data_IF_064614182588
#
_entry.id   IF_064614182588
#
_cell.length_a   1.000
_cell.length_b   1.000
_cell.length_c   1.000
_cell.angle_alpha   90.00
_cell.angle_beta   90.00
_cell.angle_gamma   90.00
#
_symmetry.space_group_name_H-M   'P 1'
#
loop_
_entity.id
_entity.type
_entity.pdbx_description
1 polymer ?
#
# COMPACT_ATOMS: atom_id res chain seq x y z
N UNK A 1 -20.76 -23.75 -4.99
CA UNK A 1 -20.68 -22.44 -4.09
C UNK A 1 -21.11 -21.38 -5.57
N UNK A 2 -21.47 -20.90 -4.88
CA UNK A 2 -21.79 -19.23 -6.26
C UNK A 2 -20.10 -19.03 -6.41
N UNK A 3 -20.50 -18.39 -8.05
CA UNK A 3 -19.61 -16.84 -8.51
C UNK A 3 -19.31 -15.99 -7.52
N UNK A 4 -18.09 -15.54 -7.85
CA UNK A 4 -17.69 -14.01 -6.68
C UNK A 4 -16.42 -13.47 -8.02
N UNK A 5 -16.40 -12.32 -8.06
CA UNK A 5 -14.91 -11.32 -8.50
C UNK A 5 -13.80 -11.58 -8.24
N UNK A 6 -12.91 -12.88 -8.62
CA UNK A 6 -11.68 -12.69 -8.73
C UNK A 6 -10.50 -11.83 -9.51
N UNK A 7 -9.81 -11.39 -8.88
CA UNK A 7 -8.53 -10.34 -9.72
C UNK A 7 -7.55 -11.55 -9.88
N UNK A 8 -7.63 -11.78 -10.92
CA UNK A 8 -6.32 -13.01 -12.23
C UNK A 8 -5.10 -11.96 -12.34
N UNK A 9 -4.01 -12.01 -11.80
CA UNK A 9 -2.67 -10.96 -11.97
C UNK A 9 -1.71 -11.71 -12.72
N UNK A 10 -1.22 -11.56 -13.70
CA UNK A 10 -0.40 -12.72 -14.40
C UNK A 10 1.05 -12.00 -14.34
N UNK A 11 2.21 -12.77 -14.48
CA UNK A 11 3.68 -12.52 -14.25
C UNK A 11 3.64 -11.74 -15.66
N UNK A 12 5.05 -10.83 -15.74
CA UNK A 12 4.96 -9.98 -16.38
C UNK A 12 5.01 -10.61 -17.97
N UNK A 13 5.85 -11.69 -18.70
CA UNK A 13 6.63 -12.02 -19.39
C UNK A 13 5.05 -12.67 -20.22
N UNK A 14 3.91 -12.68 -19.85
CA UNK A 14 3.01 -13.65 -20.07
C UNK A 14 2.08 -12.49 -20.86
N UNK A 15 2.10 -13.23 -22.29
CA UNK A 15 1.30 -12.59 -23.55
C UNK A 15 -0.52 -12.54 -22.98
N UNK A 16 -0.70 -11.38 -22.42
CA UNK A 16 -1.76 -11.39 -21.95
C UNK A 16 -3.35 -11.13 -22.92
N UNK A 17 -3.07 -10.84 -23.97
CA UNK A 17 -4.01 -10.91 -24.93
C UNK A 17 -4.50 -12.38 -25.61
N UNK A 18 -3.19 -12.81 -25.50
CA UNK A 18 -3.59 -15.27 -25.89
C UNK A 18 -4.15 -15.20 -24.31
N UNK A 19 -3.96 -14.63 -23.30
CA UNK A 19 -4.34 -15.29 -22.05
C UNK A 19 -5.42 -15.14 -22.00
N UNK A 20 -6.22 -14.08 -22.00
CA UNK A 20 -7.78 -13.71 -21.80
C UNK A 20 -8.19 -14.16 -23.39
N UNK A 21 -7.88 -14.35 -24.07
CA UNK A 21 -8.76 -15.38 -25.21
C UNK A 21 -9.14 -16.60 -25.13
N UNK A 22 -8.17 -17.05 -24.09
CA UNK A 22 -8.24 -18.72 -23.89
C UNK A 22 -8.94 -18.41 -22.43
N UNK A 23 -8.90 -17.30 -21.64
CA UNK A 23 -10.10 -17.60 -20.49
C UNK A 23 -11.35 -17.47 -20.65
N UNK A 24 -12.08 -16.77 -21.86
CA UNK A 24 -13.37 -16.53 -22.51
C UNK A 24 -13.63 -17.77 -23.39
N UNK A 25 -12.80 -18.40 -23.88
CA UNK A 25 -13.06 -19.42 -25.29
C UNK A 25 -13.84 -20.28 -24.34
N UNK A 26 -15.18 -20.72 -25.09
CA UNK A 26 -16.29 -21.33 -25.27
C UNK A 26 -16.23 -23.00 -24.61
N UNK A 27 -15.38 -23.23 -25.58
CA UNK A 27 -14.82 -24.85 -26.30
C UNK A 27 -13.24 -24.89 -25.89
N UNK A 28 -12.83 -26.15 -25.28
CA UNK A 28 -11.63 -27.22 -25.67
C UNK A 28 -10.56 -26.77 -25.24
N UNK A 29 -9.70 -25.71 -25.49
CA UNK A 29 -8.92 -24.55 -25.55
C UNK A 29 -8.91 -23.32 -24.23
N UNK A 30 -9.96 -23.41 -23.70
CA UNK A 30 -10.37 -22.84 -22.58
C UNK A 30 -9.44 -23.21 -21.16
N UNK A 31 -8.63 -22.53 -20.04
CA UNK A 31 -8.10 -22.59 -19.31
C UNK A 31 -9.47 -23.26 -18.05
N UNK A 32 -10.69 -22.91 -18.50
CA UNK A 32 -12.04 -22.71 -17.36
C UNK A 32 -12.35 -24.48 -18.21
N UNK A 33 -12.58 -24.90 -18.29
CA UNK A 33 -13.13 -26.08 -19.33
C UNK A 33 -14.56 -25.92 -19.23
N UNK A 34 -15.37 -26.11 -20.23
CA UNK A 34 -16.28 -25.88 -20.64
C UNK A 34 -17.52 -24.78 -20.55
N UNK A 35 -16.99 -23.58 -20.01
CA UNK A 35 -17.35 -22.11 -20.08
C UNK A 35 -16.89 -21.02 -19.93
N UNK A 36 -17.21 -20.01 -20.67
CA UNK A 36 -16.83 -18.75 -20.81
C UNK A 36 -16.96 -18.23 -19.27
N UNK A 37 -15.99 -17.62 -18.25
CA UNK A 37 -16.35 -16.75 -17.32
C UNK A 37 -16.47 -16.01 -17.32
N UNK A 38 -17.89 -14.50 -16.92
CA UNK A 38 -17.66 -13.54 -17.30
C UNK A 38 -17.02 -12.40 -16.66
N UNK A 39 -16.34 -11.69 -17.91
CA UNK A 39 -15.20 -10.76 -17.56
C UNK A 39 -16.24 -9.46 -16.50
N UNK A 40 -15.61 -9.09 -15.13
CA UNK A 40 -16.35 -8.39 -14.71
C UNK A 40 -15.54 -6.87 -14.77
N UNK A 41 -14.17 -6.59 -15.33
CA UNK A 41 -13.78 -5.49 -15.19
C UNK A 41 -12.43 -5.89 -16.29
N UNK A 42 -12.13 -5.35 -17.37
CA UNK A 42 -11.13 -5.69 -18.02
C UNK A 42 -10.00 -4.03 -17.97
N UNK A 43 -9.53 -4.56 -17.38
CA UNK A 43 -8.74 -3.24 -16.78
C UNK A 43 -7.24 -3.22 -17.95
N UNK A 44 -7.72 -2.42 -19.43
CA UNK A 44 -7.00 -2.09 -20.35
C UNK A 44 -5.50 -1.04 -19.82
N UNK A 45 -6.01 -0.63 -18.82
CA UNK A 45 -4.18 0.06 -18.65
C UNK A 45 -3.52 -0.76 -17.35
N UNK A 46 -3.93 -1.71 -16.95
CA UNK A 46 -2.88 -2.95 -16.36
C UNK A 46 -3.00 -4.06 -17.06
N UNK A 47 -1.94 -3.89 -17.35
CA UNK A 47 -1.64 -5.32 -19.03
C UNK A 47 -1.40 -6.55 -18.11
N UNK A 48 -1.33 -6.67 -16.77
CA UNK A 48 -1.55 -8.19 -15.57
C UNK A 48 -2.25 -8.30 -15.59
N UNK A 49 -3.47 -7.78 -14.88
CA UNK A 49 -4.74 -7.35 -14.31
C UNK A 49 -6.10 -7.57 -14.85
N UNK A 50 -6.75 -8.86 -14.60
CA UNK A 50 -8.45 -9.04 -15.30
C UNK A 50 -9.39 -9.70 -14.17
N UNK A 51 -10.52 -8.97 -14.15
CA UNK A 51 -11.67 -9.50 -13.42
C UNK A 51 -12.29 -10.54 -13.85
N UNK A 52 -12.46 -11.99 -13.00
CA UNK A 52 -13.42 -12.46 -13.54
C UNK A 52 -14.58 -13.07 -12.50
N UNK A 53 -15.72 -13.57 -13.09
CA UNK A 53 -16.53 -14.07 -12.22
C UNK A 53 -16.23 -15.64 -12.19
N UNK A 54 -15.35 -16.30 -11.29
CA UNK A 54 -14.99 -17.88 -11.07
C UNK A 54 -15.69 -18.03 -9.74
N UNK A 55 -15.81 -19.20 -10.04
CA UNK A 55 -16.49 -20.29 -8.52
C UNK A 55 -14.75 -20.32 -7.90
N UNK A 56 -15.07 -20.90 -6.08
CA UNK A 56 -13.40 -21.34 -5.90
C UNK A 56 -12.98 -21.99 -6.48
N UNK A 57 -13.39 -23.33 -7.11
CA UNK A 57 -12.47 -24.43 -7.96
C UNK A 57 -11.85 -24.12 -8.99
N UNK A 58 -12.58 -22.73 -9.55
CA UNK A 58 -12.00 -22.28 -11.03
C UNK A 58 -10.80 -21.66 -10.68
N UNK A 59 -10.91 -20.51 -9.50
CA UNK A 59 -9.61 -20.44 -9.00
C UNK A 59 -8.54 -20.69 -8.40
N UNK A 60 -9.16 -21.64 -7.76
CA UNK A 60 -7.71 -22.51 -7.27
C UNK A 60 -7.30 -23.37 -8.21
N UNK A 61 -7.99 -23.63 -9.15
CA UNK A 61 -7.13 -24.51 -10.50
C UNK A 61 -6.22 -22.83 -11.44
N UNK A 62 -6.74 -21.88 -10.86
CA UNK A 62 -5.93 -21.01 -12.08
C UNK A 62 -4.45 -20.69 -11.44
N UNK A 63 -4.44 -20.50 -9.90
CA UNK A 63 -3.59 -20.54 -9.14
C UNK A 63 -2.21 -21.66 -9.44
N UNK A 64 -2.75 -22.48 -9.87
CA UNK A 64 -2.02 -23.54 -10.58
C UNK A 64 -1.24 -23.54 -12.00
N UNK A 65 -1.57 -22.35 -13.11
CA UNK A 65 -1.14 -22.16 -14.38
C UNK A 65 -0.04 -21.39 -13.87
N UNK A 66 1.33 -21.57 -14.41
CA UNK A 66 2.26 -21.05 -14.43
C UNK A 66 2.56 -19.68 -14.66
N UNK A 67 1.72 -19.27 -15.71
CA UNK A 67 1.35 -17.71 -16.07
C UNK A 67 0.63 -17.01 -15.23
N UNK A 68 0.05 -17.65 -13.84
CA UNK A 68 -0.69 -16.46 -13.12
C UNK A 68 -0.03 -16.11 -12.16
N UNK A 69 0.10 -15.46 -11.35
CA UNK A 69 0.72 -14.77 -10.38
C UNK A 69 0.10 -14.71 -9.06
N UNK A 70 -1.10 -14.45 -9.19
CA UNK A 70 -2.14 -14.30 -8.20
C UNK A 70 -3.23 -14.59 -8.35
N UNK A 71 -4.40 -15.06 -7.75
CA UNK A 71 -5.32 -15.16 -7.87
C UNK A 71 -6.14 -14.24 -6.65
N UNK A 72 -6.85 -13.31 -6.09
CA UNK A 72 -7.85 -12.80 -5.41
C UNK A 72 -8.69 -12.34 -5.37
N UNK A 73 -9.64 -12.74 -3.97
CA UNK A 73 -11.33 -11.82 -3.71
C UNK A 73 -11.14 -10.50 -4.13
N UNK A 74 -11.95 -9.62 -4.83
CA UNK A 74 -12.15 -8.53 -4.89
C UNK A 74 -12.47 -7.87 -3.43
N UNK A 75 -11.71 -6.84 -2.68
CA UNK A 75 -12.01 -6.63 -1.21
C UNK A 75 -13.68 -6.36 -0.96
N UNK A 76 -15.03 -6.20 -1.34
CA UNK A 76 -16.14 -5.80 -1.47
C UNK A 76 -16.26 -7.34 -0.97
N UNK A 77 -15.66 -8.67 -1.63
CA UNK A 77 -16.25 -9.97 -1.79
C UNK A 77 -15.35 -11.03 -0.17
N UNK A 78 -14.50 -10.03 0.02
CA UNK A 78 -13.81 -10.75 1.60
C UNK A 78 -15.01 -11.02 2.39
N UNK A 79 -15.45 -12.19 2.71
CA UNK A 79 -15.95 -12.50 4.29
C UNK A 79 -14.79 -12.83 5.29
N UNK A 80 -15.22 -11.26 6.00
CA UNK A 80 -14.51 -10.78 7.02
C UNK A 80 -15.00 -11.54 8.48
N UNK A 81 -14.36 -12.96 8.97
CA UNK A 81 -15.21 -14.00 9.80
C UNK A 81 -15.06 -12.97 11.05
N UNK A 82 -13.93 -12.54 11.44
CA UNK A 82 -13.51 -11.59 12.67
C UNK A 82 -12.95 -10.45 12.38
N UNK A 83 -14.03 -9.46 12.16
CA UNK A 83 -13.72 -8.04 11.93
C UNK A 83 -13.21 -7.07 13.71
N UNK A 84 -12.15 -7.31 13.79
CA UNK A 84 -11.86 -6.26 14.92
C UNK A 84 -11.61 -4.74 14.56
N UNK A 85 -12.33 -4.48 15.17
CA UNK A 85 -12.71 -3.21 15.08
C UNK A 85 -11.98 -1.79 15.93
N UNK A 86 -10.82 -1.69 15.62
CA UNK A 86 -9.90 -0.65 16.41
C UNK A 86 -10.52 0.65 16.54
N UNK A 87 -10.40 1.68 18.11
CA UNK A 87 -11.25 2.72 17.81
C UNK A 87 -9.80 3.62 18.50
N UNK A 88 -9.62 5.16 18.19
CA UNK A 88 -9.06 5.73 18.11
C UNK A 88 -9.70 6.88 18.41
N UNK A 89 -9.47 7.94 19.54
CA UNK A 89 -9.99 8.79 20.25
C UNK A 89 -9.19 10.07 19.58
N UNK A 90 -10.17 11.07 19.15
CA UNK A 90 -9.87 12.49 18.70
C UNK A 90 -9.43 13.09 20.23
N UNK A 91 -8.75 14.13 20.54
CA UNK A 91 -8.65 14.70 21.29
C UNK A 91 -8.71 16.21 21.00
N UNK A 92 -8.61 17.19 22.07
CA UNK A 92 -8.71 18.81 21.56
C UNK A 92 -7.31 19.35 20.78
N UNK A 93 -6.87 18.61 19.29
CA UNK A 93 -6.51 19.18 18.23
C UNK A 93 -6.90 20.25 17.79
N UNK A 94 -5.99 21.55 17.67
CA UNK A 94 -6.20 22.76 17.35
C UNK A 94 -5.17 22.57 15.79
N UNK A 95 -5.82 23.13 14.57
CA UNK A 95 -4.58 23.24 13.56
C UNK A 95 -3.26 23.62 13.44
N UNK A 96 -3.15 24.68 15.01
CA UNK A 96 -2.04 25.66 15.18
C UNK A 96 -1.30 24.51 15.98
N UNK A 97 -1.90 23.64 16.93
CA UNK A 97 -1.27 23.13 18.23
C UNK A 97 -0.29 21.98 17.78
N UNK A 98 1.25 22.24 18.10
CA UNK A 98 1.86 20.78 17.52
C UNK A 98 2.21 19.81 18.88
N UNK A 99 1.42 20.35 20.11
CA UNK A 99 1.28 19.42 20.98
C UNK A 99 0.62 18.03 20.71
N UNK A 100 1.59 17.25 20.11
CA UNK A 100 1.50 15.77 19.86
C UNK A 100 1.01 15.15 21.38
N UNK A 101 0.07 15.11 21.70
CA UNK A 101 -0.73 14.50 22.60
C UNK A 101 -1.20 12.82 22.17
N UNK A 102 -1.82 12.07 22.22
CA UNK A 102 -2.64 11.00 21.73
C UNK A 102 -3.69 11.30 20.58
N UNK A 103 -3.94 12.82 20.43
CA UNK A 103 -4.91 13.26 19.23
C UNK A 103 -4.23 12.59 17.78
N UNK A 104 -5.49 12.76 17.76
CA UNK A 104 -6.44 12.11 15.71
C UNK A 104 -5.57 12.97 15.28
N UNK A 105 -4.68 13.15 14.22
CA UNK A 105 -4.76 13.87 12.95
C UNK A 105 -6.16 14.44 12.42
N UNK A 106 -6.12 15.84 12.23
CA UNK A 106 -7.40 16.15 11.77
C UNK A 106 -7.68 15.78 9.92
N UNK A 107 -6.42 15.41 9.60
CA UNK A 107 -6.88 14.51 8.26
C UNK A 107 -7.82 13.23 8.45
N UNK A 108 -7.36 12.67 9.50
CA UNK A 108 -8.17 11.31 9.63
C UNK A 108 -9.63 11.11 10.02
N UNK A 109 -10.06 12.25 10.96
CA UNK A 109 -11.09 12.52 11.20
C UNK A 109 -11.83 13.06 10.05
N UNK A 110 -11.59 13.76 9.52
CA UNK A 110 -12.23 14.30 8.22
C UNK A 110 -12.52 13.51 6.95
N UNK A 111 -11.42 12.45 6.85
CA UNK A 111 -11.97 11.16 5.91
C UNK A 111 -13.14 10.21 6.25
N UNK A 112 -13.38 10.29 7.62
CA UNK A 112 -14.25 9.33 8.23
C UNK A 112 -15.73 10.35 8.47
N UNK A 113 -15.95 11.28 7.98
CA UNK A 113 -16.91 13.13 7.50
C UNK A 113 -17.48 13.01 6.37
N UNK A 114 -18.34 12.86 6.03
CA UNK A 114 -19.16 13.44 5.01
C UNK A 114 -19.12 15.18 4.84
N UNK A 115 -19.27 15.74 5.93
CA UNK A 115 -19.13 17.10 6.20
C UNK A 115 -18.21 17.16 6.94
N UNK A 116 -17.33 19.05 6.97
CA UNK A 116 -16.12 19.04 8.00
C UNK A 116 -16.43 18.78 9.07
N UNK A 117 -15.83 18.21 10.28
CA UNK A 117 -16.22 18.03 11.30
C UNK A 117 -15.96 19.36 11.94
N UNK A 118 -14.95 20.22 11.92
CA UNK A 118 -14.74 21.11 12.46
C UNK A 118 -15.10 22.57 12.50
N UNK A 119 -16.37 22.45 11.44
CA UNK A 119 -17.24 23.88 11.06
C UNK A 119 -16.64 24.54 10.61
N UNK A 120 -16.91 25.80 11.06
CA UNK A 120 -16.48 27.61 11.32
C UNK A 120 -14.80 27.44 11.75
N UNK A 121 -14.66 26.46 13.12
CA UNK A 121 -13.63 26.61 13.93
C UNK A 121 -12.61 25.59 14.17
N UNK A 122 -11.29 26.26 14.23
CA UNK A 122 -9.66 25.61 14.15
C UNK A 122 -10.05 23.88 15.01
N UNK A 123 -10.93 24.11 15.82
CA UNK A 123 -10.99 23.48 16.93
C UNK A 123 -11.83 21.80 16.59
N UNK A 124 -11.74 20.61 16.28
CA UNK A 124 -12.16 19.53 16.82
C UNK A 124 -13.38 19.13 17.32
N UNK A 125 -14.11 18.87 17.17
CA UNK A 125 -15.59 18.48 18.11
C UNK A 125 -14.68 17.39 19.17
N UNK A 126 -14.79 17.84 20.42
CA UNK A 126 -14.26 16.87 21.15
C UNK A 126 -15.12 15.29 21.26
N UNK A 127 -14.68 14.77 21.48
CA UNK A 127 -15.03 12.89 20.96
C UNK A 127 -15.42 12.67 20.03
N UNK A 128 -14.44 13.17 18.79
CA UNK A 128 -14.55 12.68 17.32
C UNK A 128 -13.35 11.42 17.57
N UNK A 129 -13.89 10.09 17.00
CA UNK A 129 -13.13 8.90 16.66
C UNK A 129 -12.80 8.68 15.39
N UNK A 130 -11.82 7.87 15.62
CA UNK A 130 -11.78 7.10 13.98
C UNK A 130 -11.66 5.46 14.25
N UNK A 131 -12.54 5.10 13.37
CA UNK A 131 -12.89 3.46 13.50
C UNK A 131 -12.03 2.58 12.35
N UNK A 132 -11.28 1.89 12.59
CA UNK A 132 -10.51 1.15 11.77
C UNK A 132 -10.65 -0.62 12.02
N UNK A 133 -10.51 -1.04 11.54
CA UNK A 133 -11.07 -2.82 10.77
C UNK A 133 -9.24 -3.61 10.14
N UNK A 134 -9.25 -2.67 9.44
CA UNK A 134 -7.37 -2.66 8.82
C UNK A 134 -6.34 -1.81 9.37
N UNK A 135 -5.39 -2.45 9.42
CA UNK A 135 -4.21 -1.47 10.53
C UNK A 135 -3.24 -1.95 9.63
N UNK A 136 -2.75 -2.64 7.93
CA UNK A 136 -1.73 -2.39 7.06
C UNK A 136 -0.75 -4.11 8.04
N UNK A 137 -1.16 -4.66 8.80
CA UNK A 137 -0.51 -6.07 9.36
C UNK A 137 -0.40 -6.54 8.28
N UNK A 138 1.01 -7.23 7.80
CA UNK A 138 1.61 -8.13 6.51
C UNK A 138 1.46 -7.06 5.51
N UNK A 139 0.98 -5.81 5.34
CA UNK A 139 1.27 -5.30 4.21
C UNK A 139 2.57 -4.51 3.93
N UNK A 140 3.03 -4.27 3.07
CA UNK A 140 4.26 -3.55 2.87
C UNK A 140 4.25 -2.49 2.36
N UNK A 141 4.58 -1.19 2.24
CA UNK A 141 4.68 0.14 1.96
C UNK A 141 5.80 0.94 1.38
N UNK A 142 5.69 0.99 0.34
CA UNK A 142 7.37 1.24 -0.30
C UNK A 142 6.98 3.13 -0.34
N UNK A 143 7.99 3.69 0.79
CA UNK A 143 8.50 5.22 0.36
C UNK A 143 9.38 5.52 -0.36
N UNK A 144 9.05 6.01 -1.44
CA UNK A 144 9.92 6.74 -2.49
C UNK A 144 10.61 7.82 -2.38
N UNK A 145 11.41 8.69 -1.49
CA UNK A 145 11.55 10.06 -1.11
C UNK A 145 12.83 10.47 -0.94
N UNK A 146 13.11 11.46 0.15
CA UNK A 146 14.36 11.87 0.61
C UNK A 146 14.72 10.97 1.55
N UNK A 147 14.23 10.27 2.32
CA UNK A 147 14.93 8.87 3.39
C UNK A 147 13.48 8.50 3.89
N UNK A 148 13.67 7.92 5.14
CA UNK A 148 13.09 8.01 6.46
C UNK A 148 13.91 8.18 7.38
N UNK A 149 13.61 8.64 8.48
CA UNK A 149 14.24 8.35 9.97
C UNK A 149 14.08 7.22 10.70
N UNK A 150 14.62 6.01 10.02
CA UNK A 150 13.52 4.58 11.22
C UNK A 150 13.72 4.62 12.43
N UNK A 151 13.99 5.83 13.54
CA UNK A 151 14.81 5.58 14.62
C UNK A 151 13.23 6.11 15.57
N UNK A 152 12.79 6.91 14.48
CA UNK A 152 11.76 7.65 15.21
C UNK A 152 10.59 6.79 15.44
N UNK A 153 10.06 7.27 16.82
CA UNK A 153 9.40 6.74 17.56
C UNK A 153 7.47 6.18 17.04
N UNK A 154 7.24 6.88 15.69
CA UNK A 154 6.02 6.84 15.29
C UNK A 154 6.64 5.48 14.37
N UNK A 155 7.57 4.72 14.21
CA UNK A 155 7.77 3.67 13.07
C UNK A 155 7.96 2.60 13.94
N UNK A 156 8.00 2.26 15.36
CA UNK A 156 8.25 1.44 16.28
C UNK A 156 7.14 0.58 16.20
N UNK A 157 7.59 -0.91 16.51
CA UNK A 157 6.67 -1.78 16.74
C UNK A 157 6.25 -1.56 18.38
N UNK A 158 5.28 -2.73 18.63
CA UNK A 158 4.57 -2.72 20.49
C UNK A 158 6.29 -2.83 21.30
N UNK A 159 7.24 -3.74 20.27
CA UNK A 159 8.50 -4.06 21.34
C UNK A 159 9.32 -3.19 21.04
N UNK A 160 9.12 -1.98 20.76
CA UNK A 160 10.06 -1.21 20.14
C UNK A 160 11.46 -1.09 18.88
N UNK A 161 10.84 -2.00 18.26
CA UNK A 161 12.09 -2.36 17.12
C UNK A 161 11.46 -1.52 16.13
N UNK A 162 12.18 -1.23 15.07
CA UNK A 162 11.70 0.01 13.93
C UNK A 162 11.10 -0.88 12.89
N UNK A 163 10.40 -0.47 12.32
CA UNK A 163 9.10 -0.96 11.47
C UNK A 163 9.92 -0.73 9.80
N UNK A 164 10.61 0.09 9.95
CA UNK A 164 11.07 0.60 8.68
C UNK A 164 12.63 -0.56 8.08
N UNK A 165 12.08 -0.59 6.88
CA UNK A 165 13.34 -1.97 6.58
C UNK A 165 14.56 -1.08 5.14
N UNK A 166 15.79 -1.00 5.61
CA UNK A 166 16.53 -0.81 4.78
C UNK A 166 16.61 -1.52 3.81
N UNK A 167 16.13 -1.29 1.98
CA UNK A 167 16.94 -2.08 0.64
C UNK A 167 18.34 -1.56 0.23
N UNK A 168 18.93 -2.36 0.42
CA UNK A 168 20.18 -2.51 -0.71
C UNK A 168 19.76 -2.31 -2.15
N UNK A 169 18.90 -1.39 -2.13
CA UNK A 169 18.40 -1.14 -3.82
C UNK A 169 19.79 -1.02 -5.09
N UNK A 170 20.28 -0.61 -4.41
CA UNK A 170 22.14 0.08 -5.00
C UNK A 170 22.80 -1.27 -5.84
N UNK A 171 22.70 -2.59 -4.89
CA UNK A 171 23.42 -3.91 -5.16
C UNK A 171 22.18 -4.49 -5.80
N UNK A 172 21.34 -4.34 -5.79
CA UNK A 172 19.92 -4.58 -6.45
C UNK A 172 19.92 -4.62 -7.76
N UNK A 173 19.47 -3.63 -7.72
CA UNK A 173 19.63 -2.75 -9.05
C UNK A 173 20.98 -2.91 -10.45
N UNK A 174 21.89 -3.60 -9.53
CA UNK A 174 23.00 -3.66 -10.49
C UNK A 174 23.94 -2.50 -11.31
N UNK A 175 23.40 -1.50 -10.50
CA UNK A 175 24.00 0.01 -10.57
C UNK A 175 25.66 -0.21 -10.00
N UNK A 176 26.89 0.22 -11.35
CA UNK A 176 27.98 0.10 -11.33
C UNK A 176 28.14 1.68 -9.88
N UNK A 177 28.97 1.46 -9.08
CA UNK A 177 29.75 2.67 -8.60
C UNK A 177 29.60 2.12 -6.93
N UNK A 178 29.69 2.85 -6.31
CA UNK A 178 29.34 2.89 -4.61
C UNK A 178 28.56 3.76 -3.72
N UNK A 179 27.65 2.57 -3.20
CA UNK A 179 26.24 3.12 -2.24
C UNK A 179 26.88 4.21 -1.60
N UNK A 180 26.22 5.59 -1.19
CA UNK A 180 26.38 6.35 -0.32
C UNK A 180 26.48 5.81 1.39
N UNK A 181 26.98 6.09 2.15
CA UNK A 181 26.64 5.51 3.76
C UNK A 181 25.06 6.36 4.22
N UNK A 182 25.17 7.39 4.03
CA UNK A 182 23.45 7.55 4.35
C UNK A 182 22.16 7.31 3.49
N UNK A 183 22.72 6.52 2.17
CA UNK A 183 21.76 5.89 1.59
C UNK A 183 20.19 6.11 1.96
N UNK A 184 19.39 5.68 3.36
CA UNK A 184 18.65 5.66 3.49
C UNK A 184 18.37 6.80 4.70
N UNK A 185 18.82 7.31 4.89
CA UNK A 185 18.71 8.86 6.24
C UNK A 185 18.22 9.54 5.49
N UNK A 186 17.10 10.19 5.87
CA UNK A 186 16.31 11.66 5.82
C UNK A 186 17.56 12.67 6.12
N UNK A 187 17.51 13.64 5.23
CA UNK A 187 18.43 15.22 5.66
C UNK A 187 16.94 16.16 5.57
N UNK A 188 16.17 15.78 4.74
CA UNK A 188 15.18 16.56 4.64
C UNK A 188 13.70 16.91 5.53
N UNK A 189 13.32 15.78 5.87
CA UNK A 189 12.31 15.60 6.59
C UNK A 189 11.01 14.86 5.50
N UNK A 190 11.04 14.85 4.51
CA UNK A 190 9.81 15.25 3.70
C UNK A 190 9.59 13.83 3.80
N UNK A 191 10.25 12.69 3.60
CA UNK A 191 10.28 10.94 3.28
C UNK A 191 9.96 10.77 4.64
N UNK A 192 10.14 11.40 5.87
CA UNK A 192 9.90 11.10 7.15
C UNK A 192 8.20 11.24 7.44
N UNK A 193 8.13 12.63 6.86
CA UNK A 193 6.83 12.65 7.18
C UNK A 193 5.90 11.96 5.98
N UNK A 194 6.13 11.89 4.96
CA UNK A 194 5.28 10.80 4.33
C UNK A 194 5.11 9.45 4.48
N UNK A 195 6.10 9.24 5.06
CA UNK A 195 5.92 8.17 5.85
C UNK A 195 5.22 7.66 7.11
N UNK A 196 5.16 8.38 7.97
CA UNK A 196 4.09 9.18 8.91
C UNK A 196 2.81 9.42 8.73
N UNK A 197 2.84 9.92 7.52
CA UNK A 197 1.26 9.76 7.16
C UNK A 197 0.89 8.85 6.54
N UNK A 198 1.64 7.93 6.12
CA UNK A 198 0.89 6.25 5.58
C UNK A 198 0.76 5.42 6.42
N UNK A 199 2.23 4.97 7.13
CA UNK A 199 2.31 4.20 8.38
C UNK A 199 2.79 4.65 9.82
N UNK A 200 2.84 5.78 10.07
CA UNK A 200 2.86 6.12 11.67
C UNK A 200 1.96 5.52 12.19
N UNK A 201 2.38 5.00 13.29
CA UNK A 201 1.40 4.27 14.71
C UNK A 201 0.42 5.02 15.14
N UNK A 202 0.72 6.00 15.40
CA UNK A 202 0.00 7.01 16.25
C UNK A 202 -1.37 7.96 14.72
N UNK A 203 -0.29 8.40 13.49
CA UNK A 203 -0.99 9.50 12.72
C UNK A 203 -1.07 9.18 11.13
N UNK A 204 -0.46 7.69 10.93
CA UNK A 204 -0.71 7.06 10.06
C UNK A 204 -2.07 6.18 9.42
N UNK A 205 -2.57 6.07 8.48
CA UNK A 205 -3.48 4.93 7.75
C UNK A 205 -2.69 3.50 8.23
N UNK A 206 -2.09 2.89 7.20
CA UNK A 206 -1.42 1.69 8.16
C UNK A 206 -0.41 1.47 9.18
N UNK A 207 -1.19 1.30 10.07
CA UNK A 207 -0.20 1.63 11.54
C UNK A 207 0.76 0.49 11.67
N UNK A 208 -0.08 -0.95 11.49
CA UNK A 208 1.21 -1.90 11.66
C UNK A 208 2.03 -2.55 9.92
N UNK A 209 1.85 -1.62 9.36
CA UNK A 209 2.11 -2.07 7.79
C UNK A 209 4.27 -2.10 8.13
N UNK A 210 4.96 -2.68 7.54
CA UNK A 210 6.40 -2.46 7.16
C UNK A 210 6.59 -1.60 6.14
N UNK A 211 7.42 -0.53 6.98
CA UNK A 211 7.86 0.02 5.49
C UNK A 211 9.09 0.10 4.66
N UNK A 212 9.04 0.29 3.69
CA UNK A 212 10.44 0.24 2.52
C UNK A 212 11.04 1.40 2.35
N UNK A 213 12.28 1.98 2.88
CA UNK A 213 12.43 3.50 2.52
C UNK A 213 13.14 3.45 1.24
N UNK A 214 13.25 3.83 -0.21
CA UNK A 214 13.94 4.06 -1.26
C UNK A 214 14.35 5.94 -1.53
N UNK A 215 15.83 5.81 -0.42
CA UNK A 215 15.80 7.37 -0.97
C UNK A 215 16.27 7.76 -2.62
N UNK A 216 15.34 8.81 -3.52
CA UNK A 216 16.02 9.14 -4.24
C UNK A 216 16.32 10.76 -4.54
N UNK A 217 16.49 11.35 -3.69
CA UNK A 217 16.63 12.62 -3.07
C UNK A 217 17.01 13.20 -2.20
N UNK A 218 17.87 14.35 -1.31
CA UNK A 218 17.86 14.98 -0.62
C UNK A 218 19.57 13.86 0.57
N UNK A 219 20.62 14.35 -0.48
CA UNK A 219 21.94 13.66 -0.20
C UNK A 219 22.25 14.74 1.11
N UNK A 220 23.44 14.39 1.80
CA UNK A 220 23.74 15.24 3.04
C UNK A 220 24.46 16.31 2.00
N UNK A 221 24.60 17.71 2.88
CA UNK A 221 25.10 19.09 2.58
C UNK A 221 24.86 19.16 0.86
N UNK A 222 24.23 18.69 -0.10
CA UNK A 222 23.29 19.73 -0.99
C UNK A 222 21.74 20.06 -0.29
N UNK A 223 22.20 21.01 -0.11
CA UNK A 223 21.07 22.37 0.26
C UNK A 223 20.25 22.54 -1.14
N UNK A 224 19.31 21.73 -0.55
CA UNK A 224 17.88 21.89 -2.07
C UNK A 224 18.28 20.58 -3.10
N UNK A 225 16.95 19.82 -3.40
CA UNK A 225 16.89 18.98 -4.48
C UNK A 225 17.68 19.02 -5.82
N UNK A 226 19.20 19.01 -5.88
CA UNK A 226 19.83 18.81 -7.08
C UNK A 226 19.37 17.02 -6.68
N UNK A 227 18.31 16.99 -7.80
CA UNK A 227 17.67 15.03 -8.02
C UNK A 227 19.23 14.45 -8.29
N UNK A 228 19.75 14.59 -7.78
CA UNK A 228 20.32 12.55 -8.16
C UNK A 228 19.07 11.57 -8.28
N UNK A 229 19.02 11.34 -9.05
CA UNK A 229 18.03 10.42 -9.81
C UNK A 229 18.77 9.46 -9.41
N UNK A 230 18.31 8.17 -8.33
CA UNK A 230 19.74 7.38 -8.37
C UNK A 230 19.41 5.92 -9.03
N UNK A 231 18.11 5.58 -9.19
CA UNK A 231 17.80 4.94 -10.13
C UNK A 231 16.51 5.48 -10.66
N UNK A 232 15.71 4.90 -11.96
CA UNK A 232 14.48 4.71 -12.20
C UNK A 232 13.39 4.55 -11.32
N UNK A 233 12.74 5.06 -10.30
CA UNK A 233 11.70 4.55 -9.39
C UNK A 233 11.09 3.53 -10.05
N UNK A 234 10.90 2.91 -11.43
CA UNK A 234 10.42 2.19 -11.82
C UNK A 234 11.17 0.78 -11.95
N UNK A 235 12.07 0.41 -11.71
CA UNK A 235 12.91 -0.94 -11.95
C UNK A 235 13.28 -1.44 -10.32
N UNK A 236 12.63 -1.04 -9.09
CA UNK A 236 12.60 -1.96 -8.08
C UNK A 236 11.12 -2.47 -7.66
#
# INVERSE_FOLDING_TARGET
MGEKEYIVTLHKDVDYPTFDTEMVATTGNGFIPDRSPVVADARLGSLRNTHYMLTFEEAELLKSDPRVMDVELTLDQLEYTDIITYTQQGGNFTKTSSSAGSFLNWGMVRMNHSENPYGATDSPTAGEIYNYTLDGTGVDVVISDSGIQKDHPEFQDADGNSRVQEIDWFTESGISGTQHADHYRDFDGHGTHVAGTAAGKTYGWAKNARIYSVKVSGLEGAGDATGISIAPSQDV
#
